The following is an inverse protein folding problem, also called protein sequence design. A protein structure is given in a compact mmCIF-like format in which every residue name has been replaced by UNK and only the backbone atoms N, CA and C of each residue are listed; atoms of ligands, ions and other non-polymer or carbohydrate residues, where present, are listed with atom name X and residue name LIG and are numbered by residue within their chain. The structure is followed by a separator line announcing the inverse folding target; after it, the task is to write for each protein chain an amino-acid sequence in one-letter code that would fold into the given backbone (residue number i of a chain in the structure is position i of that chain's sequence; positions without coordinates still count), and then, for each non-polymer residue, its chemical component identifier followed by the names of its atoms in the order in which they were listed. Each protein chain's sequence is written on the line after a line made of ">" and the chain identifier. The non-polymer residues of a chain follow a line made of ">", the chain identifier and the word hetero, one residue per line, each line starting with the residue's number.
data_IF_077660297024
#
_entry.id   IF_077660297024
#
_cell.length_a   1.000
_cell.length_b   1.000
_cell.length_c   1.000
_cell.angle_alpha   90.00
_cell.angle_beta   90.00
_cell.angle_gamma   90.00
#
_symmetry.space_group_name_H-M   'P 1'
#
loop_
_entity.id
_entity.type
_entity.pdbx_description
1 polymer ?
#
# COMPACT_ATOMS: atom_id res chain seq x y z
N UNK A 1 -25.08 -6.85 16.30
CA UNK A 1 -24.36 -7.29 15.02
C UNK A 1 -23.16 -7.23 15.57
N UNK A 2 -22.06 -7.71 15.75
CA UNK A 2 -20.09 -7.04 16.16
C UNK A 2 -20.12 -6.73 14.37
N UNK A 3 -19.63 -5.40 14.37
CA UNK A 3 -19.02 -4.85 13.19
C UNK A 3 -17.84 -5.23 13.15
N UNK A 4 -17.00 -5.75 12.19
CA UNK A 4 -15.67 -6.42 12.05
C UNK A 4 -15.18 -4.82 12.06
N UNK A 5 -13.71 -5.58 12.60
CA UNK A 5 -13.11 -4.56 12.56
C UNK A 5 -11.82 -4.05 11.46
N UNK A 6 -12.01 -2.51 11.11
CA UNK A 6 -11.49 -2.29 9.60
C UNK A 6 -9.54 -1.77 9.53
N UNK A 7 -9.17 -2.50 8.33
CA UNK A 7 -7.68 -2.14 8.67
C UNK A 7 -7.94 -1.43 6.98
N UNK A 8 -7.25 -0.78 6.50
CA UNK A 8 -7.37 -0.29 5.38
C UNK A 8 -6.01 -0.60 4.50
N UNK A 9 -5.99 -1.00 3.64
CA UNK A 9 -4.32 -1.00 2.90
C UNK A 9 -4.13 0.35 1.53
N UNK A 10 -3.66 0.65 1.45
CA UNK A 10 -2.86 1.80 0.51
C UNK A 10 -2.47 1.03 -0.72
N UNK A 11 -3.05 1.49 -1.40
CA UNK A 11 -3.08 0.35 -3.48
C UNK A 11 -1.24 0.92 -3.37
N UNK A 12 -0.78 -0.05 -4.46
CA UNK A 12 0.51 0.09 -4.76
C UNK A 12 0.56 1.58 -6.04
N UNK A 13 1.62 2.18 -6.49
CA UNK A 13 1.71 2.74 -7.87
C UNK A 13 1.26 2.50 -8.91
N UNK A 14 0.83 3.30 -9.76
CA UNK A 14 0.71 3.03 -10.84
C UNK A 14 1.94 3.16 -11.96
N UNK A 15 2.78 2.14 -11.96
CA UNK A 15 3.96 1.83 -12.68
C UNK A 15 4.08 2.28 -14.46
N UNK A 16 2.83 2.48 -14.87
CA UNK A 16 3.34 2.75 -16.52
C UNK A 16 2.66 4.15 -16.78
N UNK A 17 2.59 5.19 -15.49
CA UNK A 17 1.73 6.36 -15.79
C UNK A 17 1.90 6.66 -13.91
N UNK A 18 3.41 7.24 -13.68
CA UNK A 18 3.76 7.97 -12.52
C UNK A 18 3.45 9.38 -12.32
N UNK A 19 3.68 10.26 -13.76
CA UNK A 19 3.41 11.23 -14.09
C UNK A 19 1.56 11.70 -14.00
N UNK A 20 0.79 11.09 -14.29
CA UNK A 20 -0.39 10.90 -14.69
C UNK A 20 -1.45 10.22 -13.76
N UNK A 21 -2.05 9.15 -13.81
CA UNK A 21 -2.97 8.42 -13.01
C UNK A 21 -2.66 7.99 -11.57
N UNK A 22 -0.93 7.56 -11.51
CA UNK A 22 -0.29 7.39 -10.09
C UNK A 22 -0.21 8.34 -9.26
N UNK A 23 -0.53 9.90 -9.69
CA UNK A 23 -0.75 10.98 -9.10
C UNK A 23 -2.51 10.89 -8.31
N UNK A 24 -3.37 10.42 -9.02
CA UNK A 24 -4.42 10.33 -8.29
C UNK A 24 -4.46 9.31 -7.62
N UNK A 25 -3.57 8.45 -7.47
CA UNK A 25 -3.61 6.91 -6.57
C UNK A 25 -2.70 7.90 -4.91
N UNK A 26 -1.92 8.61 -5.53
CA UNK A 26 -1.21 9.32 -3.89
C UNK A 26 -2.38 9.97 -3.65
N UNK A 27 -3.03 10.97 -4.24
CA UNK A 27 -4.20 12.01 -4.06
C UNK A 27 -5.51 11.17 -2.87
N UNK A 28 -5.43 9.98 -3.22
CA UNK A 28 -6.73 8.46 -2.09
C UNK A 28 -5.99 8.58 -1.33
N UNK A 29 -4.74 7.99 -1.54
CA UNK A 29 -4.12 7.18 0.13
C UNK A 29 -3.65 8.18 0.71
N UNK A 30 -3.19 9.42 0.15
CA UNK A 30 -3.77 10.36 1.42
C UNK A 30 -4.58 11.18 2.03
N UNK A 31 -5.58 11.13 1.35
CA UNK A 31 -7.10 11.29 1.84
C UNK A 31 -7.54 9.94 2.59
N UNK A 32 -6.99 8.56 2.52
CA UNK A 32 -7.44 7.43 3.19
C UNK A 32 -6.64 7.36 4.47
N UNK A 33 -5.59 7.58 4.36
CA UNK A 33 -4.41 8.12 5.84
C UNK A 33 -5.21 9.15 6.85
N UNK A 34 -5.96 10.42 6.32
CA UNK A 34 -6.26 11.61 6.72
C UNK A 34 -7.43 10.32 7.57
N UNK A 35 -7.98 10.61 6.64
CA UNK A 35 -9.26 8.96 7.36
C UNK A 35 -8.93 8.30 8.49
N UNK A 36 -7.94 7.36 7.90
CA UNK A 36 -7.67 6.13 9.21
C UNK A 36 -7.33 7.21 10.35
N UNK A 37 -6.09 8.08 10.18
CA UNK A 37 -6.48 8.79 11.69
C UNK A 37 -7.38 8.91 12.43
N UNK A 38 -8.24 9.94 11.57
CA UNK A 38 -9.40 10.51 12.27
C UNK A 38 -9.96 9.19 13.08
N UNK A 39 -10.25 8.44 12.41
CA UNK A 39 -11.02 6.93 13.20
C UNK A 39 -10.36 6.08 13.70
N UNK A 40 -8.89 6.14 14.02
CA UNK A 40 -7.98 5.12 15.07
C UNK A 40 -8.08 4.00 14.12
N UNK A 41 -8.04 3.95 12.91
CA UNK A 41 -7.94 3.01 11.85
C UNK A 41 -6.90 2.68 11.12
N UNK A 42 -5.70 1.07 11.81
CA UNK A 42 -4.69 0.30 11.28
C UNK A 42 -4.66 1.01 9.68
N UNK A 43 -3.33 1.40 8.97
CA UNK A 43 -3.16 1.56 7.97
C UNK A 43 -2.15 0.52 7.49
N UNK A 44 -1.78 -0.33 6.21
CA UNK A 44 -1.03 -1.06 5.79
C UNK A 44 -0.38 0.15 4.31
N UNK A 45 0.70 0.91 4.56
CA UNK A 45 0.97 1.41 3.29
C UNK A 45 1.78 0.21 2.39
N UNK A 46 1.21 -0.25 1.40
CA UNK A 46 1.91 -0.36 0.14
C UNK A 46 2.40 -0.18 -0.66
N UNK A 47 1.56 1.05 -0.67
CA UNK A 47 2.31 2.04 -1.62
C UNK A 47 3.81 2.19 -1.77
N UNK A 48 3.82 2.94 -0.37
CA UNK A 48 5.39 3.55 0.02
C UNK A 48 6.07 2.40 -0.06
N UNK A 49 5.71 0.62 0.49
CA UNK A 49 7.09 -0.31 0.25
C UNK A 49 7.09 -0.41 -1.14
N UNK A 50 6.53 -0.35 -2.21
CA UNK A 50 7.41 -0.82 -3.20
C UNK A 50 7.71 0.26 -3.96
N UNK A 51 7.42 1.61 -3.90
CA UNK A 51 7.85 2.41 -4.42
C UNK A 51 9.48 2.87 -3.90
N UNK A 52 9.50 3.10 -2.84
CA UNK A 52 10.96 2.88 -2.55
C UNK A 52 12.07 1.78 -3.11
N UNK A 53 11.46 0.79 -2.88
CA UNK A 53 11.84 -0.81 -3.23
C UNK A 53 12.34 -0.60 -5.22
N UNK A 54 11.36 0.07 -5.88
CA UNK A 54 11.51 0.43 -7.27
C UNK A 54 12.82 1.26 -7.20
N UNK A 55 12.83 1.88 -6.60
CA UNK A 55 13.38 3.46 -6.51
C UNK A 55 14.38 3.29 -6.60
N UNK A 56 14.82 1.74 -5.75
CA UNK A 56 16.34 1.80 -5.51
C UNK A 56 16.98 0.74 -6.49
N UNK A 57 15.95 0.29 -7.55
CA UNK A 57 16.52 -0.33 -8.85
C UNK A 57 16.14 -2.01 -8.61
N UNK A 58 14.84 -1.98 -7.01
CA UNK A 58 14.43 -3.80 -7.48
C UNK A 58 13.66 -3.58 -8.23
N UNK A 59 13.30 -4.99 -8.99
CA UNK A 59 12.71 -5.09 -10.14
C UNK A 59 11.15 -6.17 -8.81
N UNK A 60 10.25 -5.28 -8.67
CA UNK A 60 9.26 -5.62 -8.09
C UNK A 60 7.69 -5.42 -8.65
N UNK A 61 7.40 -5.00 -9.70
CA UNK A 61 6.59 -5.23 -10.84
C UNK A 61 6.65 -6.09 -12.01
N UNK A 62 5.57 -6.91 -12.55
CA UNK A 62 5.59 -7.62 -13.66
C UNK A 62 5.10 -7.57 -14.87
N UNK A 63 4.39 -5.78 -14.49
CA UNK A 63 4.06 -5.10 -15.83
C UNK A 63 3.39 -3.50 -15.00
N UNK A 64 2.15 -3.27 -15.35
CA UNK A 64 1.89 -2.42 -15.13
C UNK A 64 1.68 -1.34 -14.00
N UNK A 65 0.75 -2.64 -13.46
CA UNK A 65 0.18 -2.28 -11.76
C UNK A 65 0.78 -3.44 -11.39
N UNK A 66 0.89 -4.68 -11.70
CA UNK A 66 0.98 -5.94 -10.82
C UNK A 66 1.92 -6.08 -10.12
N UNK A 67 2.16 -6.42 -8.68
CA UNK A 67 3.10 -6.94 -7.97
C UNK A 67 3.83 -7.78 -9.02
N UNK A 68 5.09 -8.68 -8.74
CA UNK A 68 5.61 -10.13 -9.31
C UNK A 68 5.80 -10.67 -8.14
N UNK A 69 6.50 -11.41 -7.18
CA UNK A 69 6.78 -12.68 -6.43
C UNK A 69 7.54 -11.68 -5.27
N UNK A 70 8.56 -10.78 -6.19
CA UNK A 70 9.47 -10.11 -5.05
C UNK A 70 8.29 -8.91 -4.14
N UNK A 71 7.66 -8.39 -5.01
CA UNK A 71 6.85 -7.34 -4.58
C UNK A 71 5.79 -7.93 -3.54
N UNK A 72 5.27 -9.24 -3.76
CA UNK A 72 4.36 -9.57 -2.89
C UNK A 72 5.21 -10.29 -1.71
N UNK A 73 6.21 -10.99 -1.68
CA UNK A 73 6.64 -11.13 -0.25
C UNK A 73 7.24 -9.16 0.55
N UNK A 74 7.48 -8.57 -0.05
CA UNK A 74 7.89 -7.33 0.46
C UNK A 74 6.68 -6.54 1.11
N UNK A 75 4.99 -6.73 0.15
CA UNK A 75 3.76 -6.13 0.64
C UNK A 75 3.43 -7.17 1.72
N UNK A 76 4.11 -8.27 1.51
CA UNK A 76 3.73 -9.36 3.04
C UNK A 76 4.10 -9.39 4.32
N UNK A 77 5.92 -8.92 4.38
CA UNK A 77 6.50 -8.24 5.34
C UNK A 77 5.68 -7.02 5.91
N UNK A 78 5.32 -6.12 4.51
CA UNK A 78 4.90 -4.47 5.45
C UNK A 78 3.15 -5.06 6.11
N UNK A 79 2.61 -6.20 5.71
CA UNK A 79 1.43 -6.52 6.32
C UNK A 79 1.70 -7.06 7.29
N UNK A 80 2.82 -7.93 8.05
CA UNK A 80 2.71 -8.73 9.31
C UNK A 80 3.43 -7.84 10.25
N UNK A 81 3.70 -6.50 9.65
CA UNK A 81 4.22 -5.48 10.63
C UNK A 81 2.34 -5.24 11.46
N UNK A 82 1.16 -4.84 10.80
CA UNK A 82 0.08 -4.59 11.50
C UNK A 82 -0.56 -6.25 11.94
N UNK A 83 -0.80 -7.08 11.01
CA UNK A 83 -1.31 -8.32 11.46
C UNK A 83 -0.73 -9.15 12.80
N UNK A 84 0.36 -9.19 12.69
CA UNK A 84 1.49 -9.47 14.24
C UNK A 84 0.60 -8.92 15.59
N UNK A 85 -0.16 -7.71 15.62
CA UNK A 85 -0.35 -6.71 16.77
C UNK A 85 -1.95 -6.17 16.72
N UNK A 86 -2.81 -7.75 16.32
CA UNK A 86 -4.09 -6.70 16.44
C UNK A 86 -4.45 -7.83 17.77
N UNK A 87 -4.67 -6.84 18.40
CA UNK A 87 -5.02 -6.76 20.05
C UNK A 87 -6.61 -6.06 19.71
#
# INVERSE_FOLDING_TARGET
>A
STKGKVIIGLETQIDSDMDGLDIVVREVNEQLKAYAKEHDLKVIDFYTSLYEADQIGQIVFAGEVHPNARGYRLMAYKALEVFTRLS
#
